data_IF_998513647450
#
_entry.id   IF_998513647450
#
_cell.length_a   1.000
_cell.length_b   1.000
_cell.length_c   1.000
_cell.angle_alpha   90.00
_cell.angle_beta   90.00
_cell.angle_gamma   90.00
#
_symmetry.space_group_name_H-M   'P 1'
#
loop_
_entity.id
_entity.type
_entity.pdbx_description
1 polymer ?
#
# COMPACT_ATOMS: atom_id res chain seq x y z
N UNK A 1 -67.87 -8.09 -28.02
CA UNK A 1 -67.99 -6.91 -28.62
C UNK A 1 -69.20 -6.22 -28.20
N UNK A 2 -69.20 -4.96 -27.95
CA UNK A 2 -68.60 -3.64 -28.32
C UNK A 2 -69.68 -3.20 -29.94
N UNK A 3 -70.51 -2.73 -29.63
CA UNK A 3 -70.70 -1.53 -29.27
C UNK A 3 -72.30 -1.17 -29.92
N UNK A 4 -72.40 0.51 -29.11
CA UNK A 4 -72.71 1.29 -28.21
C UNK A 4 -74.10 2.19 -27.73
N UNK A 5 -73.92 2.63 -26.80
CA UNK A 5 -74.53 4.07 -26.56
C UNK A 5 -76.28 4.06 -26.89
N UNK A 6 -77.54 4.18 -26.70
CA UNK A 6 -78.02 5.16 -26.22
C UNK A 6 -78.44 6.00 -25.47
N UNK A 7 -78.09 7.23 -25.75
CA UNK A 7 -78.44 8.65 -25.03
C UNK A 7 -80.21 8.79 -24.82
N UNK A 8 -80.64 8.89 -23.53
CA UNK A 8 -81.74 9.98 -23.12
C UNK A 8 -82.00 10.06 -21.38
N UNK A 9 -82.68 11.34 -21.37
CA UNK A 9 -83.56 11.62 -20.34
C UNK A 9 -82.73 12.01 -18.85
N UNK A 10 -82.85 13.32 -18.53
CA UNK A 10 -84.04 14.10 -17.59
C UNK A 10 -82.58 14.01 -16.29
N UNK A 11 -81.90 15.05 -16.05
CA UNK A 11 -82.76 16.07 -14.99
C UNK A 11 -83.82 16.12 -14.70
N UNK A 12 -84.52 15.74 -13.42
CA UNK A 12 -84.86 16.78 -12.21
C UNK A 12 -85.00 16.37 -11.18
N UNK A 13 -84.65 16.45 -10.09
CA UNK A 13 -85.49 16.30 -8.74
C UNK A 13 -84.99 16.68 -7.27
N UNK A 14 -84.73 17.64 -7.02
CA UNK A 14 -84.27 18.17 -5.57
C UNK A 14 -85.27 18.32 -4.84
N UNK A 15 -84.88 17.54 -3.79
CA UNK A 15 -86.31 18.32 -2.71
C UNK A 15 -85.56 17.59 -0.97
N UNK A 16 -84.77 18.39 -0.35
CA UNK A 16 -84.10 18.83 0.97
C UNK A 16 -84.75 17.26 1.74
N UNK A 17 -84.01 16.78 2.45
CA UNK A 17 -84.26 16.36 3.83
C UNK A 17 -83.67 17.31 4.57
N UNK A 18 -84.30 18.44 5.38
CA UNK A 18 -83.66 19.15 6.54
C UNK A 18 -84.09 18.14 8.03
N UNK A 19 -82.76 17.38 7.63
CA UNK A 19 -82.94 16.54 9.11
C UNK A 19 -82.28 16.77 10.45
N UNK A 20 -82.55 17.25 11.35
CA UNK A 20 -82.21 18.09 12.47
C UNK A 20 -80.74 16.90 13.06
N UNK A 21 -79.26 17.30 12.70
CA UNK A 21 -78.41 16.35 13.26
C UNK A 21 -79.34 16.28 14.99
N UNK A 22 -78.95 14.54 15.04
CA UNK A 22 -79.17 13.76 16.07
C UNK A 22 -77.82 13.97 17.00
N UNK A 23 -78.08 14.48 18.26
CA UNK A 23 -77.01 14.88 18.69
C UNK A 23 -75.44 14.02 19.16
N UNK A 24 -75.85 12.67 18.77
CA UNK A 24 -74.50 11.62 18.07
C UNK A 24 -73.63 11.85 17.23
N UNK A 25 -74.74 11.92 16.08
CA UNK A 25 -73.87 12.58 14.88
C UNK A 25 -73.28 14.14 14.93
N UNK A 26 -73.30 15.34 16.00
CA UNK A 26 -73.12 15.87 16.05
C UNK A 26 -71.66 15.89 16.73
N UNK A 27 -71.46 14.80 17.72
CA UNK A 27 -70.11 14.15 18.46
C UNK A 27 -69.80 13.37 17.56
N UNK A 28 -70.14 12.66 17.13
CA UNK A 28 -69.36 11.63 15.70
C UNK A 28 -68.60 12.91 15.11
N UNK A 29 -69.21 14.11 14.25
CA UNK A 29 -68.20 15.19 13.79
C UNK A 29 -67.21 15.51 14.10
N UNK A 30 -67.38 15.92 15.72
CA UNK A 30 -66.21 16.54 16.67
C UNK A 30 -65.48 15.47 16.60
N UNK A 31 -65.71 14.65 16.83
CA UNK A 31 -64.50 13.75 16.79
C UNK A 31 -63.69 13.42 15.66
N UNK A 32 -64.65 13.17 14.90
CA UNK A 32 -63.62 12.94 13.30
C UNK A 32 -62.56 14.29 13.09
N UNK A 33 -63.25 15.49 13.26
CA UNK A 33 -63.18 16.88 13.40
C UNK A 33 -61.05 17.07 14.41
N UNK A 34 -61.73 16.46 15.83
CA UNK A 34 -60.16 16.40 16.77
C UNK A 34 -59.25 15.43 15.89
N UNK A 35 -59.73 14.08 15.73
CA UNK A 35 -58.27 13.42 14.93
C UNK A 35 -58.31 13.58 13.93
N UNK A 36 -58.81 14.78 12.77
CA UNK A 36 -57.91 15.11 11.66
C UNK A 36 -57.03 16.01 12.50
N UNK A 37 -57.28 17.09 12.87
CA UNK A 37 -56.49 18.12 13.36
C UNK A 37 -55.27 17.36 14.38
N UNK A 38 -55.62 16.31 15.10
CA UNK A 38 -54.46 15.24 15.95
C UNK A 38 -53.61 15.15 14.64
N UNK A 39 -54.12 14.33 14.03
CA UNK A 39 -53.42 14.13 12.96
C UNK A 39 -52.40 14.70 12.18
N UNK A 40 -52.67 15.82 11.66
CA UNK A 40 -52.33 17.41 11.16
C UNK A 40 -51.19 17.71 11.75
N UNK A 41 -51.45 17.89 13.30
CA UNK A 41 -50.39 18.48 14.23
C UNK A 41 -49.24 17.43 14.62
N UNK A 42 -49.62 15.69 14.59
CA UNK A 42 -48.44 14.91 14.29
C UNK A 42 -47.85 14.67 13.20
N UNK A 43 -48.00 15.02 11.77
CA UNK A 43 -47.79 15.38 10.96
C UNK A 43 -46.58 16.21 10.18
N UNK A 44 -47.05 17.59 10.91
CA UNK A 44 -46.24 18.49 11.57
C UNK A 44 -44.78 18.23 12.19
N UNK A 45 -45.25 17.85 13.28
CA UNK A 45 -44.50 17.50 14.33
C UNK A 45 -43.41 16.82 13.52
N UNK A 46 -43.64 15.55 12.84
CA UNK A 46 -42.93 14.38 12.18
C UNK A 46 -42.06 14.89 11.31
N UNK A 47 -42.28 16.36 10.73
CA UNK A 47 -41.72 16.89 9.24
C UNK A 47 -40.97 17.73 10.69
N UNK A 48 -40.81 18.82 10.91
CA UNK A 48 -40.07 19.35 11.54
C UNK A 48 -39.23 18.50 12.60
N UNK A 49 -39.59 17.38 13.18
CA UNK A 49 -38.58 16.47 13.72
C UNK A 49 -37.05 15.73 12.73
N UNK A 50 -37.95 15.21 11.86
CA UNK A 50 -37.18 14.91 10.69
C UNK A 50 -36.13 15.62 9.66
N UNK A 51 -36.44 17.00 9.80
CA UNK A 51 -35.53 18.45 9.56
C UNK A 51 -34.64 18.50 10.43
N UNK A 52 -34.89 18.20 11.58
CA UNK A 52 -33.87 18.72 12.59
C UNK A 52 -32.64 17.85 12.99
N UNK A 53 -33.01 16.60 12.68
CA UNK A 53 -32.49 15.22 12.65
C UNK A 53 -31.66 15.23 11.21
N UNK A 54 -32.57 15.52 9.90
CA UNK A 54 -31.72 15.21 9.22
C UNK A 54 -30.55 16.57 8.95
N UNK A 55 -30.78 17.99 9.39
CA UNK A 55 -29.85 18.85 9.87
C UNK A 55 -28.36 18.29 11.15
N UNK A 56 -28.61 17.37 11.76
CA UNK A 56 -27.96 17.15 12.63
C UNK A 56 -27.13 16.32 12.32
N UNK A 57 -27.87 15.10 11.12
CA UNK A 57 -26.93 14.64 10.34
C UNK A 57 -25.89 14.96 9.02
N UNK A 58 -26.72 16.18 8.78
CA UNK A 58 -25.19 16.82 7.83
C UNK A 58 -24.70 17.36 8.54
N UNK A 59 -24.63 18.28 9.36
CA UNK A 59 -23.87 19.07 10.44
C UNK A 59 -22.65 18.20 11.03
N UNK A 60 -23.01 16.83 11.47
CA UNK A 60 -22.21 15.57 12.25
C UNK A 60 -21.49 15.08 11.34
N UNK A 61 -22.19 14.74 9.91
CA UNK A 61 -21.18 13.92 8.39
C UNK A 61 -20.19 14.67 7.71
N UNK A 62 -19.99 16.32 7.73
CA UNK A 62 -19.17 16.65 7.35
C UNK A 62 -18.30 17.31 8.42
N UNK A 63 -18.46 17.40 9.81
CA UNK A 63 -17.12 18.04 10.85
C UNK A 63 -16.89 16.70 10.97
N UNK A 64 -17.78 15.20 11.80
CA UNK A 64 -17.03 13.45 11.58
C UNK A 64 -16.24 13.05 10.86
N UNK A 65 -16.58 13.39 9.61
CA UNK A 65 -15.84 12.85 8.45
C UNK A 65 -14.18 13.87 8.32
N UNK A 66 -14.27 15.44 8.38
CA UNK A 66 -13.52 15.59 8.85
C UNK A 66 -12.02 15.13 9.75
N UNK A 67 -12.90 15.21 10.97
CA UNK A 67 -12.07 14.76 12.12
C UNK A 67 -11.65 13.15 12.29
N UNK A 68 -12.42 12.38 11.32
CA UNK A 68 -12.09 11.05 10.74
C UNK A 68 -10.87 10.98 10.26
N UNK A 69 -10.98 12.08 9.27
CA UNK A 69 -9.94 11.76 7.90
C UNK A 69 -8.46 12.64 8.56
N UNK A 70 -8.57 13.68 9.42
CA UNK A 70 -7.44 14.18 10.21
C UNK A 70 -6.92 12.49 10.90
N UNK A 71 -7.83 12.52 12.32
CA UNK A 71 -7.50 11.30 12.69
C UNK A 71 -6.72 10.02 12.08
N UNK A 72 -7.18 9.46 10.84
CA UNK A 72 -6.44 8.69 10.25
C UNK A 72 -5.61 9.03 9.56
N UNK A 73 -5.00 9.98 8.97
CA UNK A 73 -4.07 10.97 9.00
C UNK A 73 -2.76 11.37 9.83
N UNK A 74 -3.69 11.32 10.83
CA UNK A 74 -2.54 11.80 12.31
C UNK A 74 -2.37 10.02 12.99
N UNK A 75 -3.08 9.08 12.66
CA UNK A 75 -2.60 7.89 13.16
C UNK A 75 -2.12 7.22 11.97
N UNK A 76 -1.59 7.73 10.67
CA UNK A 76 -1.13 6.85 9.57
C UNK A 76 0.46 7.47 9.79
N UNK A 77 0.67 8.74 10.43
CA UNK A 77 1.92 9.35 10.57
C UNK A 77 2.80 8.77 11.77
N UNK A 78 1.61 8.68 13.04
CA UNK A 78 2.03 7.96 14.41
C UNK A 78 2.64 7.06 14.00
N UNK A 79 1.84 6.04 13.37
CA UNK A 79 2.56 4.86 12.80
C UNK A 79 3.40 4.82 12.25
N UNK A 80 3.45 5.42 11.33
CA UNK A 80 4.98 5.09 10.30
C UNK A 80 6.07 5.81 11.06
N UNK A 81 6.14 6.67 11.92
CA UNK A 81 6.69 7.60 12.85
C UNK A 81 7.27 5.80 13.53
N UNK A 82 6.44 5.01 13.95
CA UNK A 82 7.23 4.11 15.06
C UNK A 82 7.99 3.09 14.27
N UNK A 83 7.99 3.52 12.91
CA UNK A 83 8.58 2.03 11.71
C UNK A 83 9.61 2.80 11.15
N UNK A 84 9.54 4.58 10.94
CA UNK A 84 10.10 4.46 9.88
C UNK A 84 11.58 4.45 10.14
N UNK A 85 12.33 5.03 11.40
CA UNK A 85 13.93 4.68 11.45
C UNK A 85 14.14 3.02 10.89
N UNK A 86 12.91 2.09 11.62
CA UNK A 86 13.55 0.59 10.93
C UNK A 86 13.21 0.61 9.41
N UNK A 87 12.00 0.51 8.79
CA UNK A 87 12.34 0.79 7.28
C UNK A 87 13.72 1.18 6.75
N UNK A 88 13.78 2.17 7.12
CA UNK A 88 14.96 2.98 6.39
C UNK A 88 16.16 2.50 6.78
N UNK A 89 16.84 1.65 7.96
CA UNK A 89 17.61 1.01 8.55
C UNK A 89 17.63 -0.33 7.35
N UNK A 90 16.94 -0.72 7.10
CA UNK A 90 16.36 -2.17 6.56
C UNK A 90 16.58 -1.48 4.67
N UNK A 91 15.96 -0.94 4.25
CA UNK A 91 16.17 0.09 2.68
C UNK A 91 17.63 0.40 2.78
N UNK A 92 18.20 1.49 3.57
CA UNK A 92 19.88 1.76 3.53
C UNK A 92 20.09 0.19 3.44
N UNK A 93 20.47 -0.49 4.19
CA UNK A 93 20.82 -1.94 4.59
C UNK A 93 20.81 -2.61 2.53
N UNK A 94 19.86 -2.75 2.13
CA UNK A 94 19.30 -3.20 1.00
C UNK A 94 20.04 -2.42 -0.43
N UNK A 95 20.02 -1.14 -0.46
CA UNK A 95 20.36 -0.51 -1.24
C UNK A 95 22.27 -0.19 -1.15
N UNK A 96 22.97 -0.57 0.39
CA UNK A 96 23.95 -0.68 0.18
C UNK A 96 24.50 -2.53 -0.23
N UNK A 97 23.76 -3.49 0.08
CA UNK A 97 24.15 -4.41 -0.29
C UNK A 97 23.69 -4.61 -2.16
N UNK A 98 22.99 -4.77 -2.62
CA UNK A 98 22.69 -4.03 -3.96
C UNK A 98 24.00 -3.13 -4.47
N UNK A 99 24.47 -1.88 -3.83
CA UNK A 99 25.56 -1.68 -4.53
C UNK A 99 27.27 -1.91 -4.00
N UNK A 100 26.63 -3.26 -3.58
CA UNK A 100 28.14 -4.17 -2.83
C UNK A 100 29.23 -3.41 -2.15
N UNK A 101 28.55 -2.04 -0.92
CA UNK A 101 29.09 -0.94 -0.02
C UNK A 101 29.16 -1.13 1.03
N UNK A 102 29.99 -1.32 2.07
CA UNK A 102 29.94 -1.62 3.51
C UNK A 102 28.98 -0.27 3.96
N UNK A 103 28.32 -0.69 5.16
CA UNK A 103 27.50 0.14 5.54
C UNK A 103 28.46 0.84 6.89
N UNK A 104 28.70 1.92 7.38
CA UNK A 104 29.32 2.14 8.83
C UNK A 104 28.04 1.24 9.19
N UNK A 105 27.99 1.71 11.05
CA UNK A 105 27.01 0.81 12.18
C UNK A 105 25.74 1.87 12.32
N UNK A 106 24.65 1.45 12.52
CA UNK A 106 23.36 1.98 12.16
C UNK A 106 23.68 2.98 13.34
N UNK A 107 24.12 2.82 14.53
CA UNK A 107 24.25 3.48 15.70
C UNK A 107 25.12 5.25 15.25
N UNK A 108 25.28 4.95 14.28
CA UNK A 108 26.51 6.37 13.72
C UNK A 108 26.03 7.08 12.86
N UNK A 109 24.81 6.47 12.35
CA UNK A 109 23.69 7.29 11.02
C UNK A 109 22.69 7.75 11.68
N UNK A 110 22.07 9.15 11.14
CA UNK A 110 21.41 10.10 11.22
C UNK A 110 20.19 9.09 10.74
N UNK A 111 19.63 8.33 11.28
CA UNK A 111 18.52 7.81 10.71
C UNK A 111 17.16 8.45 10.55
N UNK A 112 16.86 9.40 10.99
CA UNK A 112 15.41 10.74 11.09
C UNK A 112 15.76 11.52 9.91
N UNK A 113 17.22 11.17 9.23
CA UNK A 113 17.33 12.26 7.92
C UNK A 113 17.47 11.77 7.04
N UNK A 114 16.96 10.22 7.01
CA UNK A 114 16.27 9.48 5.69
C UNK A 114 14.85 9.41 5.94
N UNK A 115 14.67 10.26 7.01
CA UNK A 115 13.05 9.78 7.00
C UNK A 115 12.34 11.41 6.23
N UNK A 116 11.16 10.77 5.44
CA UNK A 116 10.26 12.05 4.64
C UNK A 116 9.61 12.65 5.24
N UNK A 117 8.69 13.44 4.83
CA UNK A 117 7.45 14.52 5.30
C UNK A 117 6.19 13.31 5.66
N UNK A 118 6.61 12.54 4.83
CA UNK A 118 5.23 11.45 5.25
C UNK A 118 5.55 9.73 5.76
N UNK A 119 6.73 10.25 6.79
CA UNK A 119 7.56 9.21 7.75
C UNK A 119 7.61 7.96 6.78
N UNK A 120 7.98 8.12 5.50
CA UNK A 120 8.16 6.93 4.48
C UNK A 120 9.88 7.03 4.59
N UNK A 121 10.53 5.80 4.20
CA UNK A 121 12.39 5.80 3.54
C UNK A 121 11.82 7.25 2.35
N UNK A 122 13.23 8.07 2.82
CA UNK A 122 13.63 8.42 1.41
C UNK A 122 14.75 8.08 0.47
N UNK A 123 13.97 7.54 -0.54
CA UNK A 123 14.84 6.40 -1.30
C UNK A 123 15.99 6.98 -2.28
N UNK A 124 15.85 8.69 -2.62
CA UNK A 124 16.58 9.20 -3.15
C UNK A 124 17.71 10.08 -2.26
N UNK A 125 17.41 10.00 -0.99
CA UNK A 125 18.62 10.25 0.00
C UNK A 125 19.49 9.46 -0.02
N UNK A 126 18.71 7.82 0.37
CA UNK A 126 19.32 6.61 0.86
C UNK A 126 20.25 6.21 -0.24
N UNK A 127 19.69 6.44 -1.88
CA UNK A 127 20.57 6.07 -3.23
C UNK A 127 21.77 6.84 -2.93
N UNK A 128 21.43 8.47 -3.10
CA UNK A 128 22.69 9.57 -2.87
C UNK A 128 24.01 9.30 -1.83
N UNK A 129 23.42 8.74 -0.52
CA UNK A 129 23.68 8.40 0.52
C UNK A 129 24.95 7.11 0.58
N UNK A 130 24.47 6.10 -0.58
CA UNK A 130 24.87 5.00 -0.40
C UNK A 130 25.90 4.90 -1.90
N UNK A 131 25.71 6.39 -3.08
CA UNK A 131 26.71 6.34 -3.72
C UNK A 131 27.73 7.91 -3.49
N UNK A 132 27.64 7.97 -2.65
CA UNK A 132 28.90 9.14 -1.84
C UNK A 132 30.03 7.71 -1.04
N UNK A 133 29.47 7.06 -0.53
CA UNK A 133 30.42 6.06 0.19
C UNK A 133 31.38 5.14 -0.98
N UNK A 134 32.46 5.21 -0.08
CA UNK A 134 33.68 4.39 -1.21
C UNK A 134 33.44 2.83 -1.34
N UNK A 135 33.58 2.94 -2.67
CA UNK A 135 33.11 1.41 -3.21
C UNK A 135 34.56 0.49 -2.60
N UNK A 136 34.05 -1.08 -2.10
CA UNK A 136 35.37 -1.45 -1.93
C UNK A 136 36.25 -1.82 -2.66
N UNK A 137 37.61 -1.41 -2.19
CA UNK A 137 38.30 -1.64 -3.43
C UNK A 137 39.17 -3.15 -3.62
N UNK A 138 38.86 -3.93 -4.45
CA UNK A 138 38.96 -5.29 -4.74
C UNK A 138 40.44 -5.60 -4.53
N UNK A 139 41.14 -4.80 -4.75
CA UNK A 139 42.28 -5.03 -4.71
C UNK A 139 43.31 -5.28 -3.30
N UNK A 140 43.69 -6.92 -3.19
CA UNK A 140 44.29 -6.71 -1.94
C UNK A 140 45.33 -6.15 -1.27
N UNK A 141 44.89 -6.14 0.06
CA UNK A 141 46.18 -4.61 1.04
C UNK A 141 46.99 -4.75 0.97
N UNK A 142 47.30 -6.34 0.41
CA UNK A 142 49.12 -6.92 0.95
C UNK A 142 49.25 -6.60 -1.35
N UNK A 143 50.90 -7.18 -1.10
CA UNK A 143 51.23 -7.85 -2.27
C UNK A 143 51.13 -9.37 -2.00
N UNK A 144 50.30 -10.07 -2.86
CA UNK A 144 50.11 -11.08 -2.84
C UNK A 144 51.48 -12.33 -3.41
N UNK A 145 52.65 -11.79 -4.00
CA UNK A 145 53.35 -12.26 -4.85
C UNK A 145 54.54 -11.95 -3.39
N UNK A 146 54.78 -12.36 -2.14
CA UNK A 146 55.45 -12.08 -1.54
C UNK A 146 56.90 -13.48 -1.68
N UNK A 147 57.31 -13.85 -2.65
CA UNK A 147 58.35 -14.97 -3.47
C UNK A 147 57.69 -16.39 -2.85
N UNK A 148 56.95 -16.36 -1.88
CA UNK A 148 56.56 -17.66 -1.67
C UNK A 148 56.36 -19.00 -2.57
N UNK A 149 56.44 -18.56 -3.88
CA UNK A 149 56.06 -19.40 -4.71
C UNK A 149 54.69 -18.77 -5.09
N UNK A 150 53.81 -19.75 -5.84
CA UNK A 150 52.88 -19.85 -6.51
C UNK A 150 51.65 -20.44 -5.90
N UNK A 151 50.77 -19.58 -5.20
CA UNK A 151 49.55 -20.35 -4.24
C UNK A 151 48.31 -20.21 -5.39
N UNK A 152 47.93 -21.63 -4.92
CA UNK A 152 46.52 -22.07 -5.56
C UNK A 152 47.00 -23.09 -6.76
N UNK A 153 45.85 -23.38 -7.01
CA UNK A 153 45.81 -24.65 -8.08
C UNK A 153 45.84 -23.95 -9.80
N UNK A 154 47.00 -25.04 -10.17
CA UNK A 154 47.18 -24.58 -11.77
C UNK A 154 46.49 -23.49 -12.39
N UNK A 155 47.44 -23.01 -13.51
CA UNK A 155 46.35 -22.02 -13.92
C UNK A 155 45.08 -22.99 -14.96
N UNK A 156 44.19 -22.82 -15.42
CA UNK A 156 43.04 -23.11 -15.98
C UNK A 156 43.64 -24.06 -17.53
N UNK A 157 43.95 -25.43 -17.66
CA UNK A 157 44.26 -25.82 -19.10
C UNK A 157 45.94 -26.32 -18.53
N UNK A 158 46.72 -26.34 -17.11
CA UNK A 158 48.10 -26.73 -17.29
C UNK A 158 47.61 -28.05 -16.40
N UNK A 159 48.48 -29.17 -16.84
CA UNK A 159 48.29 -30.01 -16.36
C UNK A 159 49.49 -30.35 -15.37
N UNK A 160 48.79 -31.24 -14.44
CA UNK A 160 49.48 -32.08 -13.01
C UNK A 160 50.39 -32.67 -13.05
N UNK A 161 51.35 -33.29 -12.12
CA UNK A 161 52.22 -34.15 -11.61
C UNK A 161 51.43 -35.47 -12.41
N UNK A 162 50.21 -35.41 -11.56
CA UNK A 162 49.17 -36.61 -11.89
C UNK A 162 48.96 -36.97 -12.97
N UNK A 163 48.52 -35.78 -13.39
CA UNK A 163 47.92 -36.04 -14.99
C UNK A 163 49.19 -36.65 -16.15
N UNK A 164 50.13 -36.07 -15.98
CA UNK A 164 51.67 -36.60 -16.61
C UNK A 164 51.62 -37.89 -16.68
N UNK A 165 51.92 -38.65 -15.24
CA UNK A 165 51.79 -40.15 -15.12
C UNK A 165 51.00 -40.88 -15.54
N UNK A 166 49.93 -40.50 -15.89
CA UNK A 166 49.04 -41.60 -16.88
C UNK A 166 49.02 -41.01 -18.19
N UNK A 167 49.71 -39.99 -19.11
CA UNK A 167 50.17 -39.82 -20.21
C UNK A 167 51.30 -40.33 -21.12
N UNK A 168 51.15 -40.99 -22.01
CA UNK A 168 52.35 -41.35 -22.82
C UNK A 168 53.14 -40.94 -22.97
N UNK A 169 54.30 -41.13 -23.45
CA UNK A 169 55.89 -39.92 -24.08
C UNK A 169 55.14 -39.48 -24.89
N UNK A 170 54.29 -39.79 -26.08
CA UNK A 170 53.94 -38.83 -27.06
C UNK A 170 52.92 -37.41 -26.90
N UNK A 171 51.99 -38.39 -26.18
CA UNK A 171 51.04 -37.25 -25.76
C UNK A 171 51.76 -36.02 -24.97
N UNK A 172 52.58 -36.07 -23.92
CA UNK A 172 53.53 -35.25 -22.95
C UNK A 172 54.14 -34.60 -23.77
N UNK A 173 55.07 -34.70 -24.95
CA UNK A 173 55.28 -33.79 -25.74
C UNK A 173 54.27 -32.86 -26.50
N UNK A 174 53.26 -34.07 -26.64
CA UNK A 174 51.95 -33.06 -27.42
C UNK A 174 51.74 -31.58 -26.99
N UNK A 175 51.52 -32.21 -25.64
CA UNK A 175 51.03 -31.26 -24.40
C UNK A 175 52.46 -30.05 -24.07
N UNK A 176 53.41 -30.23 -24.27
CA UNK A 176 54.63 -29.39 -24.21
C UNK A 176 54.22 -28.53 -25.07
N UNK A 177 54.27 -28.90 -26.66
CA UNK A 177 53.47 -28.01 -27.50
C UNK A 177 52.83 -26.90 -27.67
N UNK A 178 51.85 -28.10 -26.75
CA UNK A 178 50.97 -26.97 -26.48
C UNK A 178 50.70 -25.83 -25.10
N UNK A 179 52.00 -25.50 -24.34
CA UNK A 179 51.92 -24.74 -23.55
C UNK A 179 51.50 -25.62 -22.53
N UNK A 180 51.16 -26.36 -22.31
CA UNK A 180 49.96 -26.86 -21.02
C UNK A 180 51.03 -27.59 -20.03
N UNK A 181 52.26 -27.88 -19.99
CA UNK A 181 53.34 -27.99 -19.00
C UNK A 181 53.85 -26.72 -18.53
N UNK A 182 54.15 -25.78 -18.90
CA UNK A 182 54.73 -24.50 -18.78
C UNK A 182 54.70 -24.23 -17.16
N UNK A 183 53.67 -24.40 -16.24
CA UNK A 183 53.80 -24.23 -14.40
C UNK A 183 54.43 -25.62 -14.32
N UNK A 184 54.54 -27.00 -14.56
CA UNK A 184 55.53 -27.65 -14.45
C UNK A 184 56.78 -27.16 -14.43
N UNK A 185 57.25 -26.88 -15.66
CA UNK A 185 58.55 -26.44 -16.08
C UNK A 185 59.08 -25.44 -15.79
N UNK A 186 58.18 -24.24 -14.74
CA UNK A 186 58.27 -23.18 -14.23
C UNK A 186 58.94 -23.49 -12.98
N UNK A 187 58.34 -24.53 -12.28
CA UNK A 187 58.63 -25.33 -10.96
C UNK A 187 57.63 -24.66 -9.86
N UNK A 188 56.13 -24.04 -10.56
CA UNK A 188 54.81 -23.20 -10.37
C UNK A 188 53.70 -24.36 -10.08
N UNK A 189 54.10 -25.83 -9.20
CA UNK A 189 53.59 -27.03 -9.01
C UNK A 189 53.72 -27.38 -8.11
#
# INVERSE_FOLDING_TARGET
MIRMDENKNDVVAEAGSTGEATPETAALQAEIDKWKALSRKNEDRFKQASTELEGFRQSQMTDTEKAIEAAKVEARNAALSEVGTKLVNAELRAASSAAGVPLPGAEYLNLDSFVGEDGSPDSARIEAFVSSLPKPNSAPSYAQNIGLGRQGSPAAGQLTREDLSRMSPREINEARKAGKCDALMRGEL
#
